data_IF_535571191519
#
_entry.id   IF_535571191519
#
_cell.length_a   1.000
_cell.length_b   1.000
_cell.length_c   1.000
_cell.angle_alpha   90.00
_cell.angle_beta   90.00
_cell.angle_gamma   90.00
#
_symmetry.space_group_name_H-M   'P 1'
#
loop_
_entity.id
_entity.type
_entity.pdbx_description
1 polymer ?
#
# COMPACT_ATOMS: atom_id res chain seq x y z
N UNK A 1 12.47 -5.34 17.20
CA UNK A 1 12.78 -5.95 16.13
C UNK A 1 11.43 -5.94 15.19
N UNK A 2 11.14 -6.02 14.40
CA UNK A 2 9.75 -6.10 13.84
C UNK A 2 10.19 -6.86 12.79
N UNK A 3 10.12 -8.25 12.76
CA UNK A 3 10.24 -9.51 11.52
C UNK A 3 8.97 -8.93 10.44
N UNK A 4 9.72 -8.45 9.42
CA UNK A 4 8.25 -7.79 8.11
C UNK A 4 8.46 -9.16 7.33
N UNK A 5 7.78 -9.22 7.36
CA UNK A 5 7.74 -10.73 6.05
C UNK A 5 6.66 -9.63 4.68
N UNK A 6 7.34 -9.20 3.82
CA UNK A 6 6.33 -8.91 2.75
C UNK A 6 6.22 -9.88 1.65
N UNK A 7 4.86 -10.18 1.47
CA UNK A 7 4.55 -10.63 0.44
C UNK A 7 3.44 -10.46 -0.55
N UNK A 8 3.71 -10.58 -2.02
CA UNK A 8 2.89 -10.17 -3.12
C UNK A 8 2.37 -11.38 -3.63
N UNK A 9 1.26 -11.99 -2.83
CA UNK A 9 0.65 -13.55 -3.45
C UNK A 9 -0.79 -13.06 -3.92
N UNK A 10 -1.47 -11.69 -4.22
CA UNK A 10 -2.66 -11.43 -4.87
C UNK A 10 -2.58 -11.62 -5.80
N UNK A 11 -1.66 -12.15 -6.83
CA UNK A 11 -1.78 -12.51 -8.03
C UNK A 11 -2.74 -13.22 -8.72
N UNK A 12 -3.11 -14.83 -7.86
CA UNK A 12 -4.07 -15.95 -8.31
C UNK A 12 -5.06 -16.28 -7.22
N UNK A 13 -6.30 -15.31 -7.91
CA UNK A 13 -7.74 -15.96 -7.98
C UNK A 13 -8.02 -17.05 -6.79
N UNK A 14 -7.19 -17.47 -5.59
CA UNK A 14 -7.37 -18.42 -4.80
C UNK A 14 -6.63 -18.36 -3.41
N UNK A 15 -7.22 -17.15 -2.33
CA UNK A 15 -7.00 -16.97 -1.48
C UNK A 15 -6.81 -18.07 -0.25
N UNK A 16 -6.40 -18.80 0.06
CA UNK A 16 -6.87 -19.39 1.39
C UNK A 16 -5.49 -18.67 2.30
N UNK A 17 -6.24 -17.55 3.07
CA UNK A 17 -5.78 -16.98 4.24
C UNK A 17 -4.84 -17.89 5.09
N UNK A 18 -4.77 -18.93 5.49
CA UNK A 18 -4.33 -20.24 6.06
C UNK A 18 -2.68 -20.19 5.41
N UNK A 19 -2.36 -20.72 4.35
CA UNK A 19 -1.61 -20.70 3.68
C UNK A 19 -0.28 -19.44 3.63
N UNK A 20 -1.09 -18.26 3.48
CA UNK A 20 -0.26 -17.24 3.14
C UNK A 20 0.46 -16.65 4.99
N UNK A 21 -0.70 -16.85 5.54
CA UNK A 21 -0.03 -16.90 7.12
C UNK A 21 0.71 -17.64 7.42
N UNK A 22 0.83 -18.91 7.52
CA UNK A 22 1.84 -20.20 7.33
C UNK A 22 3.30 -19.87 6.68
N UNK A 23 3.13 -18.87 5.45
CA UNK A 23 4.54 -18.99 5.33
C UNK A 23 5.06 -17.51 5.85
N UNK A 24 4.54 -16.50 6.16
CA UNK A 24 4.85 -15.24 6.90
C UNK A 24 5.47 -15.65 8.36
N UNK A 25 4.82 -16.87 9.07
CA UNK A 25 4.70 -17.38 10.06
C UNK A 25 6.50 -18.59 9.88
N UNK A 26 6.73 -19.14 8.28
CA UNK A 26 7.70 -19.97 8.30
C UNK A 26 7.63 -21.44 8.80
N UNK A 27 6.25 -20.85 9.16
CA UNK A 27 5.63 -23.24 9.42
C UNK A 27 5.69 -24.25 8.03
N UNK A 28 6.41 -24.81 8.36
CA UNK A 28 6.30 -25.92 6.67
C UNK A 28 5.30 -25.93 6.70
N UNK A 29 4.75 -26.01 5.41
CA UNK A 29 3.42 -26.46 4.49
C UNK A 29 2.81 -28.11 5.23
N UNK A 30 2.01 -27.89 5.67
CA UNK A 30 1.53 -29.69 5.42
C UNK A 30 0.60 -29.88 4.47
N UNK A 31 0.16 -31.06 4.89
CA UNK A 31 -0.75 -31.67 3.74
C UNK A 31 -2.57 -31.27 3.78
N UNK A 32 -2.30 -30.77 5.29
CA UNK A 32 -4.22 -30.60 5.22
C UNK A 32 -4.12 -28.66 5.97
N UNK A 33 -4.73 -28.06 5.51
CA UNK A 33 -5.05 -26.61 5.65
C UNK A 33 -5.26 -26.68 7.29
N UNK A 34 -6.02 -27.36 8.07
CA UNK A 34 -6.33 -27.27 9.13
C UNK A 34 -4.98 -27.90 10.10
N UNK A 35 -4.27 -28.56 9.72
CA UNK A 35 -2.83 -28.80 10.25
C UNK A 35 -1.98 -28.00 10.54
N UNK A 36 -1.79 -26.52 9.36
CA UNK A 36 -1.61 -25.62 8.92
C UNK A 36 -1.98 -24.58 9.83
N UNK A 37 -2.88 -24.43 9.89
CA UNK A 37 -4.10 -23.36 10.75
C UNK A 37 -3.86 -23.82 12.33
N UNK A 38 -3.99 -24.86 12.76
CA UNK A 38 -3.51 -25.38 14.27
C UNK A 38 -1.99 -25.20 14.64
N UNK A 39 -1.03 -25.35 13.36
CA UNK A 39 0.37 -24.94 14.04
C UNK A 39 0.63 -23.54 13.88
N UNK A 40 0.09 -22.23 12.96
CA UNK A 40 0.05 -21.03 13.25
C UNK A 40 -0.82 -20.79 14.46
N UNK A 41 -1.41 -20.70 14.90
CA UNK A 41 -2.37 -20.67 16.39
C UNK A 41 -1.53 -21.13 17.46
N UNK A 42 -0.64 -22.19 17.03
CA UNK A 42 0.34 -22.76 18.40
C UNK A 42 1.38 -21.50 18.51
N UNK A 43 2.03 -20.97 17.25
CA UNK A 43 2.79 -20.44 17.19
C UNK A 43 2.78 -18.75 17.75
N UNK A 44 1.62 -18.48 17.47
CA UNK A 44 0.97 -17.26 17.94
C UNK A 44 0.68 -16.92 19.46
N UNK A 45 0.44 -18.49 20.01
CA UNK A 45 -0.07 -18.16 21.55
C UNK A 45 1.75 -18.59 22.14
N UNK A 46 2.98 -18.98 21.31
CA UNK A 46 4.18 -19.54 21.73
C UNK A 46 4.92 -17.45 21.94
N UNK A 47 4.92 -17.00 20.33
CA UNK A 47 5.37 -15.56 20.50
C UNK A 47 4.60 -14.40 21.96
N UNK A 48 3.04 -14.88 21.63
CA UNK A 48 2.54 -13.94 22.87
C UNK A 48 3.01 -14.36 24.39
N UNK A 49 3.56 -15.51 24.79
CA UNK A 49 3.79 -16.01 25.91
C UNK A 49 5.45 -15.82 26.12
N UNK A 50 6.27 -15.37 24.91
CA UNK A 50 7.36 -14.79 25.05
C UNK A 50 7.34 -13.56 24.87
N UNK A 51 6.63 -12.87 25.52
CA UNK A 51 6.14 -11.20 26.03
C UNK A 51 5.74 -10.62 24.62
N UNK A 52 6.00 -11.24 22.80
CA UNK A 52 5.72 -10.45 21.79
C UNK A 52 4.15 -10.27 21.86
N UNK A 53 3.96 -8.80 21.24
CA UNK A 53 2.62 -8.19 20.44
C UNK A 53 2.51 -8.90 18.84
N UNK A 54 1.36 -9.86 18.67
CA UNK A 54 0.99 -10.51 17.20
C UNK A 54 0.35 -9.28 16.51
N UNK A 55 1.02 -8.21 15.29
CA UNK A 55 -0.13 -7.97 14.63
C UNK A 55 -0.37 -7.85 13.28
N UNK A 56 -1.08 -8.59 12.44
CA UNK A 56 -0.98 -9.17 11.48
C UNK A 56 -1.77 -7.69 10.75
N UNK A 57 -1.32 -7.47 9.48
CA UNK A 57 -1.35 -5.91 8.54
C UNK A 57 -1.34 -6.88 7.07
N UNK A 58 -2.52 -6.77 6.82
CA UNK A 58 -3.15 -6.68 5.05
C UNK A 58 -3.34 -5.96 4.31
N UNK A 59 -2.54 -5.18 3.20
CA UNK A 59 -2.50 -4.57 2.59
C UNK A 59 -3.29 -5.51 1.33
N UNK A 60 -3.68 -4.10 0.69
CA UNK A 60 -4.74 -4.69 -0.57
C UNK A 60 -6.07 -5.27 -0.18
N UNK A 61 -6.65 -5.11 1.35
CA UNK A 61 -7.71 -5.92 1.59
C UNK A 61 -8.67 -5.30 0.87
N UNK A 62 -8.76 -4.79 0.36
CA UNK A 62 -9.91 -4.49 -1.21
C UNK A 62 -10.16 -5.20 -2.18
N UNK A 63 -9.66 -6.38 -2.20
CA UNK A 63 -9.20 -7.08 -3.15
C UNK A 63 -9.78 -8.66 -2.60
N UNK A 64 -9.95 -8.65 -0.93
CA UNK A 64 -9.99 -10.06 -0.63
C UNK A 64 -11.82 -9.92 -0.74
N UNK A 65 -11.75 -11.34 -1.34
CA UNK A 65 -13.08 -11.92 -1.84
C UNK A 65 -13.62 -12.04 0.12
N UNK A 66 -15.36 -11.87 0.07
CA UNK A 66 -16.18 -12.15 1.47
C UNK A 66 -15.74 -13.27 1.94
N UNK A 67 -15.71 -13.74 1.30
CA UNK A 67 -15.45 -15.48 2.18
C UNK A 67 -14.13 -15.36 2.67
N UNK A 68 -13.08 -15.33 1.89
CA UNK A 68 -11.50 -14.77 2.62
C UNK A 68 -11.65 -14.54 4.36
N UNK A 69 -12.46 -12.60 3.70
CA UNK A 69 -12.25 -11.94 4.98
C UNK A 69 -12.89 -13.23 6.33
N UNK A 70 -13.88 -13.96 5.92
CA UNK A 70 -14.83 -14.48 6.99
C UNK A 70 -13.85 -15.58 7.65
N UNK A 71 -12.61 -16.01 6.53
CA UNK A 71 -12.21 -17.19 7.03
C UNK A 71 -10.36 -17.09 8.14
N UNK A 72 -10.25 -15.73 7.83
CA UNK A 72 -9.36 -14.48 8.12
C UNK A 72 -10.18 -14.54 9.56
N UNK A 73 -11.27 -13.84 9.68
CA UNK A 73 -12.10 -13.39 11.37
C UNK A 73 -11.75 -14.70 11.60
N UNK A 74 -12.30 -16.26 11.56
CA UNK A 74 -12.81 -17.00 12.09
C UNK A 74 -11.15 -17.76 12.67
N UNK A 75 -9.87 -17.53 11.45
CA UNK A 75 -8.76 -17.87 11.75
C UNK A 75 -8.32 -16.98 13.09
N UNK A 76 -8.59 -15.81 12.87
CA UNK A 76 -8.02 -15.06 14.02
C UNK A 76 -8.96 -14.76 15.87
N UNK A 77 -10.14 -15.77 15.41
CA UNK A 77 -10.44 -15.54 16.63
C UNK A 77 -9.86 -16.77 17.74
N UNK A 78 -8.93 -17.58 17.27
CA UNK A 78 -7.96 -18.40 17.93
C UNK A 78 -6.99 -18.34 18.26
N UNK A 79 -6.88 -16.88 18.01
CA UNK A 79 -5.34 -16.29 18.09
C UNK A 79 -5.04 -15.73 19.69
N UNK A 80 -4.03 -15.38 20.06
CA UNK A 80 -4.24 -15.05 22.03
C UNK A 80 -5.19 -13.10 21.55
N UNK A 81 -5.36 -13.36 22.86
CA UNK A 81 -6.64 -11.80 22.74
C UNK A 81 -5.91 -10.59 22.29
N UNK A 82 -4.18 -10.22 22.21
CA UNK A 82 -3.74 -9.01 22.59
C UNK A 82 -3.02 -9.17 21.04
N UNK A 83 -3.65 -10.16 19.93
CA UNK A 83 -3.41 -9.86 18.49
C UNK A 83 -3.87 -8.68 18.36
N UNK A 84 -3.10 -8.34 17.61
CA UNK A 84 -4.55 -6.80 16.44
C UNK A 84 -4.43 -7.03 14.69
N UNK A 85 -5.18 -6.68 14.34
CA UNK A 85 -5.40 -7.01 12.75
C UNK A 85 -5.42 -5.63 12.02
N UNK A 86 -4.86 -5.40 11.30
CA UNK A 86 -5.05 -3.76 10.65
C UNK A 86 -5.18 -4.14 8.91
N UNK A 87 -6.58 -3.84 8.68
CA UNK A 87 -6.39 -3.93 7.41
C UNK A 87 -6.24 -2.92 6.25
N UNK A 88 -5.54 -2.46 5.25
CA UNK A 88 -5.17 -1.81 4.27
C UNK A 88 -5.74 -1.96 3.23
N UNK A 89 -6.03 -0.79 2.48
CA UNK A 89 -7.11 -1.08 1.15
C UNK A 89 -7.74 0.47 0.23
N UNK A 90 -8.34 0.17 -0.25
CA UNK A 90 -8.89 1.51 -1.16
C UNK A 90 -10.73 1.47 -0.83
N UNK A 91 -10.93 2.73 -1.16
CA UNK A 91 -12.32 2.76 -0.50
C UNK A 91 -13.52 1.72 -0.51
N UNK A 92 -13.35 0.78 -1.28
CA UNK A 92 -14.15 -0.37 -1.71
C UNK A 92 -14.15 -1.20 -0.79
N UNK A 93 -13.26 -1.55 0.13
CA UNK A 93 -12.94 -1.89 1.34
C UNK A 93 -13.86 -1.74 2.33
N UNK A 94 -14.13 -0.27 2.62
CA UNK A 94 -15.51 0.10 3.54
C UNK A 94 -16.48 -0.45 2.53
N UNK A 95 -17.01 -0.55 1.84
CA UNK A 95 -18.42 -1.15 0.84
C UNK A 95 -18.51 -2.17 0.91
N UNK A 96 -17.07 -3.20 1.24
CA UNK A 96 -17.52 -4.80 1.47
C UNK A 96 -17.34 -4.78 2.81
N UNK A 97 -17.13 -4.34 3.62
CA UNK A 97 -17.21 -3.96 5.30
C UNK A 97 -18.18 -3.37 5.32
N UNK A 98 -19.23 -2.99 4.36
CA UNK A 98 -20.78 -2.60 4.94
C UNK A 98 -21.72 -3.48 4.73
N UNK A 99 -21.08 -4.63 3.82
CA UNK A 99 -22.39 -5.54 3.35
C UNK A 99 -23.38 -6.37 4.36
N UNK A 100 -24.36 -6.75 4.25
CA UNK A 100 -24.81 -7.46 5.41
C UNK A 100 -24.32 -8.62 5.67
N UNK A 101 -23.71 -9.40 4.90
CA UNK A 101 -22.84 -10.56 5.63
C UNK A 101 -21.04 -10.34 6.55
N UNK A 102 -21.12 -9.22 6.45
CA UNK A 102 -19.75 -8.55 7.23
C UNK A 102 -19.97 -8.04 8.22
N UNK A 103 -21.08 -7.91 8.49
CA UNK A 103 -21.21 -6.65 9.53
C UNK A 103 -20.79 -7.50 11.38
N UNK A 104 -20.75 -8.68 10.92
CA UNK A 104 -20.08 -9.04 12.27
C UNK A 104 -18.31 -8.73 12.34
N UNK A 105 -17.75 -8.49 11.30
CA UNK A 105 -16.52 -7.76 11.27
C UNK A 105 -16.40 -6.28 11.00
N UNK A 106 -16.99 -5.83 10.50
CA UNK A 106 -17.16 -4.16 11.00
C UNK A 106 -17.55 -4.13 12.19
N UNK A 107 -18.57 -4.68 13.12
CA UNK A 107 -18.52 -4.56 14.37
C UNK A 107 -17.75 -4.66 15.38
N UNK A 108 -16.47 -5.27 14.48
CA UNK A 108 -15.19 -5.27 15.27
C UNK A 108 -14.13 -4.82 14.97
N UNK A 109 -15.07 -3.43 14.23
CA UNK A 109 -13.56 -2.56 14.03
C UNK A 109 -13.26 -1.50 14.92
N UNK A 110 -12.83 -1.62 15.78
CA UNK A 110 -12.02 -0.53 16.74
C UNK A 110 -11.77 0.90 16.53
N UNK A 111 -10.77 0.89 15.57
CA UNK A 111 -10.50 2.02 14.89
C UNK A 111 -10.52 2.07 13.13
N UNK A 112 -11.18 2.95 12.86
CA UNK A 112 -10.66 3.86 10.99
C UNK A 112 -9.98 4.87 10.76
N UNK A 113 -9.33 4.61 9.40
CA UNK A 113 -8.81 6.16 9.13
C UNK A 113 -9.10 6.44 7.79
N UNK A 114 -8.93 7.31 7.43
CA UNK A 114 -9.33 7.86 5.71
C UNK A 114 -8.02 8.46 5.47
N UNK A 115 -7.00 8.32 4.94
CA UNK A 115 -5.74 9.09 4.05
C UNK A 115 -6.23 9.68 3.32
N UNK A 116 -6.05 11.28 3.54
CA UNK A 116 -6.05 12.40 2.74
C UNK A 116 -5.16 12.79 1.90
N UNK A 117 -5.60 13.48 1.10
CA UNK A 117 -4.77 13.91 0.18
C UNK A 117 -3.75 15.13 0.87
N UNK A 118 -2.97 14.88 0.39
CA UNK A 118 -1.59 16.25 0.64
C UNK A 118 -1.65 17.20 0.28
N UNK A 119 -1.51 18.33 1.25
CA UNK A 119 -1.53 19.85 0.27
C UNK A 119 -0.28 20.17 -0.15
N UNK A 120 0.38 21.00 -0.60
CA UNK A 120 1.29 21.78 -1.55
C UNK A 120 2.54 21.62 -0.82
N UNK A 121 2.51 22.06 0.25
CA UNK A 121 3.69 22.59 0.87
C UNK A 121 4.73 21.17 1.77
N UNK A 122 3.37 20.15 2.41
CA UNK A 122 3.82 18.77 2.40
C UNK A 122 4.68 18.00 1.13
N UNK A 123 3.85 18.39 -0.10
CA UNK A 123 4.25 17.71 -1.19
C UNK A 123 5.75 18.45 -1.26
N UNK A 124 6.06 19.69 -1.29
CA UNK A 124 7.32 20.22 -1.81
C UNK A 124 7.94 19.81 -0.71
N UNK A 125 7.94 19.78 0.60
CA UNK A 125 8.67 19.15 1.56
C UNK A 125 9.28 17.77 1.20
N UNK A 126 8.41 16.72 1.42
CA UNK A 126 8.76 15.60 0.26
C UNK A 126 9.64 15.47 -0.91
N UNK A 127 9.54 16.30 -1.99
CA UNK A 127 10.41 16.25 -3.09
C UNK A 127 11.71 17.05 -2.10
N UNK A 128 11.69 17.76 -1.52
CA UNK A 128 13.23 18.26 -0.99
C UNK A 128 13.52 17.37 -0.27
N UNK A 129 13.17 16.79 0.66
CA UNK A 129 13.31 15.58 1.64
C UNK A 129 14.36 14.38 0.36
N UNK A 130 13.18 14.17 -0.44
CA UNK A 130 13.65 13.23 -1.42
C UNK A 130 15.43 13.06 -2.30
N UNK A 131 15.14 15.04 -3.05
CA UNK A 131 16.62 15.36 -3.36
C UNK A 131 17.37 15.44 -2.37
N UNK A 132 17.36 15.70 -1.08
CA UNK A 132 18.21 15.60 0.31
C UNK A 132 19.31 14.10 0.48
N UNK A 133 18.06 13.05 -0.09
CA UNK A 133 18.52 11.45 0.26
C UNK A 133 19.22 11.25 -0.81
N UNK A 134 19.21 11.97 -1.86
CA UNK A 134 19.97 11.16 -2.96
C UNK A 134 20.97 12.26 -3.79
N UNK A 135 21.29 13.46 -2.72
CA UNK A 135 22.45 13.90 -3.01
C UNK A 135 22.28 15.26 -3.98
N UNK A 136 21.06 15.75 -4.11
CA UNK A 136 20.90 16.31 -5.22
C UNK A 136 20.38 18.06 -4.48
N UNK A 137 20.86 18.56 -5.46
CA UNK A 137 20.52 20.37 -4.87
C UNK A 137 19.00 20.41 -4.75
N UNK A 138 18.44 21.21 -4.25
CA UNK A 138 16.84 21.86 -4.45
C UNK A 138 16.60 22.28 -5.71
N UNK A 139 18.03 23.48 -6.14
CA UNK A 139 17.86 23.85 -7.28
C UNK A 139 17.85 22.88 -8.77
N UNK A 140 17.78 21.24 -8.50
CA UNK A 140 17.93 20.62 -9.30
C UNK A 140 16.44 20.96 -10.47
N UNK A 141 15.54 21.05 -9.66
CA UNK A 141 14.18 21.65 -10.18
C UNK A 141 13.52 22.91 -10.00
N UNK A 142 13.12 23.74 -10.85
CA UNK A 142 12.97 25.22 -11.09
C UNK A 142 11.62 25.14 -10.09
N UNK A 143 11.66 26.41 -9.72
CA UNK A 143 10.18 26.78 -8.74
C UNK A 143 8.87 26.34 -9.58
N UNK A 144 8.85 27.01 -10.47
CA UNK A 144 7.90 26.63 -11.77
C UNK A 144 7.73 24.94 -11.78
N UNK A 145 8.66 24.47 -11.92
CA UNK A 145 8.75 23.13 -12.07
C UNK A 145 8.26 22.30 -10.79
N UNK A 146 9.11 22.57 -10.14
CA UNK A 146 7.99 22.12 -8.82
C UNK A 146 7.03 22.17 -8.20
N UNK A 147 6.34 23.67 -8.82
CA UNK A 147 4.47 24.18 -8.72
C UNK A 147 3.85 22.90 -9.74
N UNK A 148 4.27 22.88 -10.65
CA UNK A 148 3.53 21.91 -12.08
C UNK A 148 3.74 20.79 -11.32
N UNK A 149 4.82 20.23 -11.00
CA UNK A 149 4.77 18.50 -10.61
C UNK A 149 3.78 18.77 -9.63
N UNK A 150 3.78 19.26 -8.41
CA UNK A 150 2.62 19.02 -7.03
C UNK A 150 1.37 19.12 -7.56
N UNK A 151 0.96 20.26 -8.47
CA UNK A 151 -0.02 20.15 -8.87
C UNK A 151 -0.61 18.87 -9.86
N UNK A 152 0.05 18.72 -10.86
CA UNK A 152 -0.15 17.23 -11.41
C UNK A 152 -0.31 16.21 -10.46
N UNK A 153 0.59 15.93 -9.66
CA UNK A 153 0.28 15.12 -8.60
C UNK A 153 -0.72 14.87 -7.70
N UNK A 154 -1.15 15.75 -7.58
CA UNK A 154 -2.71 16.08 -6.49
C UNK A 154 -2.66 15.38 -5.41
N UNK A 155 -1.83 16.16 -4.56
CA UNK A 155 -1.58 15.39 -3.27
C UNK A 155 -1.14 13.71 -2.95
N UNK A 156 -1.04 13.09 -4.29
CA UNK A 156 -0.42 11.94 -4.38
C UNK A 156 1.02 11.70 -4.65
N UNK A 157 1.66 10.83 -2.99
CA UNK A 157 3.23 10.89 -2.93
C UNK A 157 3.52 10.02 -4.04
N UNK A 158 3.02 8.61 -4.38
CA UNK A 158 3.30 8.46 -5.35
C UNK A 158 3.43 8.65 -7.03
N UNK A 159 2.49 9.81 -7.09
CA UNK A 159 2.02 10.29 -8.55
C UNK A 159 3.43 11.14 -8.77
N UNK A 160 3.73 11.92 -7.13
CA UNK A 160 4.72 12.85 -7.65
C UNK A 160 6.02 12.48 -7.65
N UNK A 161 6.42 11.11 -6.71
CA UNK A 161 7.66 10.50 -6.85
C UNK A 161 7.87 9.78 -8.05
N UNK A 162 6.54 9.71 -9.47
CA UNK A 162 6.69 9.26 -10.62
C UNK A 162 6.95 10.05 -11.17
N UNK A 163 6.29 11.48 -10.98
CA UNK A 163 6.96 12.45 -12.01
C UNK A 163 8.08 13.15 -11.84
N UNK A 164 8.64 13.41 -10.64
CA UNK A 164 10.23 13.91 -10.21
C UNK A 164 11.59 12.94 -10.78
N UNK A 165 11.11 11.09 -10.89
CA UNK A 165 11.78 10.41 -11.51
C UNK A 165 12.14 10.44 -13.38
N UNK A 166 10.48 10.71 -13.59
CA UNK A 166 10.43 11.03 -14.85
C UNK A 166 10.37 12.00 -16.11
N UNK A 167 10.82 13.26 -14.93
CA UNK A 167 11.39 14.27 -15.23
C UNK A 167 13.21 14.67 -15.00
N UNK A 168 13.51 13.95 -14.27
CA UNK A 168 14.82 13.58 -14.11
C UNK A 168 15.39 12.71 -15.41
N UNK A 169 15.06 11.69 -15.59
CA UNK A 169 15.01 10.69 -16.50
C UNK A 169 15.24 11.51 -18.28
N UNK A 170 13.91 12.19 -18.37
CA UNK A 170 13.70 13.10 -19.75
C UNK A 170 15.13 14.54 -19.39
N UNK A 171 15.69 15.07 -18.63
CA UNK A 171 16.47 15.81 -18.13
C UNK A 171 17.61 15.57 -18.72
N UNK A 172 17.96 13.88 -18.48
CA UNK A 172 19.23 13.08 -18.64
C UNK A 172 19.36 13.22 -20.55
N UNK A 173 18.22 12.78 -20.76
CA UNK A 173 18.11 12.64 -22.31
C UNK A 173 18.31 13.75 -22.92
N UNK A 174 17.90 14.85 -22.27
CA UNK A 174 17.95 16.41 -22.95
C UNK A 174 19.18 16.92 -23.00
N UNK A 175 20.12 16.24 -21.88
CA UNK A 175 21.46 16.88 -21.46
C UNK A 175 21.39 18.01 -20.65
N UNK A 176 20.15 18.29 -20.25
CA UNK A 176 19.88 19.40 -19.23
C UNK A 176 20.50 19.09 -17.35
N UNK A 177 20.82 20.39 -16.49
CA UNK A 177 21.25 20.13 -15.26
C UNK A 177 20.15 20.45 -14.56
N UNK A 178 19.35 20.88 -15.10
CA UNK A 178 18.12 22.01 -14.20
C UNK A 178 16.83 21.90 -14.71
N UNK A 179 16.24 21.40 -14.32
CA UNK A 179 14.44 20.81 -14.70
C UNK A 179 13.64 21.91 -14.47
N UNK A 180 13.47 22.34 -16.05
CA UNK A 180 12.31 23.70 -16.09
C UNK A 180 10.99 23.14 -16.74
N UNK A 181 10.18 24.15 -16.40
CA UNK A 181 8.89 23.60 -16.68
C UNK A 181 8.19 22.54 -17.98
N UNK A 182 9.30 23.32 -18.96
CA UNK A 182 9.46 22.22 -20.31
C UNK A 182 9.25 20.66 -20.46
N UNK A 183 10.81 20.75 -19.50
CA UNK A 183 10.77 19.34 -19.66
C UNK A 183 9.68 18.78 -18.76
N UNK A 184 8.92 19.54 -17.64
CA UNK A 184 7.75 18.60 -16.73
C UNK A 184 6.70 18.53 -17.84
N UNK A 185 6.15 19.75 -18.94
CA UNK A 185 5.48 19.43 -19.89
C UNK A 185 5.73 18.55 -20.81
N UNK A 186 6.58 17.90 -21.34
CA UNK A 186 7.16 16.61 -21.96
C UNK A 186 6.54 15.59 -21.67
N UNK A 187 7.07 15.37 -20.22
CA UNK A 187 6.53 14.15 -19.41
C UNK A 187 4.90 14.15 -19.10
N UNK A 188 4.42 15.20 -19.03
CA UNK A 188 3.05 15.01 -18.67
C UNK A 188 1.97 14.82 -19.73
N UNK A 189 2.78 15.27 -21.59
CA UNK A 189 2.37 14.71 -22.42
C UNK A 189 2.35 13.18 -22.76
N UNK A 190 3.06 12.50 -22.24
CA UNK A 190 3.31 10.92 -22.22
C UNK A 190 1.79 9.92 -21.79
N UNK A 191 1.27 9.49 -22.60
CA UNK A 191 0.33 8.54 -22.69
C UNK A 191 -0.44 8.29 -21.31
N UNK A 192 0.79 7.87 -20.69
CA UNK A 192 0.03 7.18 -19.13
C UNK A 192 0.04 8.53 -17.95
N UNK A 193 0.71 9.45 -18.63
CA UNK A 193 0.28 10.72 -17.51
C UNK A 193 -0.75 11.49 -17.84
N UNK A 194 -1.46 10.97 -19.24
CA UNK A 194 -3.05 12.00 -19.36
C UNK A 194 -3.87 11.05 -18.41
N UNK A 195 -4.86 11.99 -17.72
CA UNK A 195 -6.20 11.01 -17.60
C UNK A 195 -6.92 10.25 -18.76
N UNK A 196 -6.70 8.97 -18.44
CA UNK A 196 -8.03 8.49 -19.26
C UNK A 196 -9.76 8.95 -19.09
N UNK A 197 -9.63 10.27 -19.74
CA UNK A 197 -10.82 10.89 -20.20
C UNK A 197 -10.90 10.84 -21.50
N UNK A 198 -12.19 10.31 -22.38
CA UNK A 198 -11.96 10.59 -23.59
C UNK A 198 -10.99 9.23 -24.80
N UNK A 199 -11.91 7.95 -24.08
CA UNK A 199 -11.74 6.64 -25.33
C UNK A 199 -12.91 6.02 -25.46
N UNK A 200 -14.00 6.82 -25.01
CA UNK A 200 -15.38 6.75 -25.85
C UNK A 200 -15.99 7.61 -26.70
N UNK A 201 -15.24 8.58 -27.76
CA UNK A 201 -15.59 9.34 -29.09
C UNK A 201 -14.40 9.25 -29.64
N UNK A 202 -14.65 7.40 -30.07
CA UNK A 202 -13.85 6.69 -31.43
C UNK A 202 -14.90 5.41 -32.02
#
# INVERSE_FOLDING_TARGET
>A
FTDWVEQDYWRHGSFDSGDVLCEAFRIEFESSAFQCERKLIQEAFSLNRSGKMLVTIIDDAHLMETESLRKLRLLLEDFPKNHNLILIGQVELLANLDLAVNLDIKSRVTYSVITRRLNDDVMREFIHRELDRIGLAHSTFTTAATELIIRSADGVLRRCRNLCISTMLEAVRARVRSIDIDIVNRVLLQPHWQNQVDLTDF
#
